data_IF_797284607356
#
_entry.id   IF_797284607356
#
_cell.length_a   1.000
_cell.length_b   1.000
_cell.length_c   1.000
_cell.angle_alpha   90.00
_cell.angle_beta   90.00
_cell.angle_gamma   90.00
#
_symmetry.space_group_name_H-M   'P 1'
#
loop_
_entity.id
_entity.type
_entity.pdbx_description
1 polymer ?
#
# COMPACT_ATOMS: atom_id res chain seq x y z
N UNK A 1 0.36 -32.69 20.30
CA UNK A 1 0.86 -31.52 20.82
C UNK A 1 1.67 -30.98 19.52
N UNK A 2 3.20 -31.31 19.43
CA UNK A 2 3.80 -31.65 18.31
C UNK A 2 3.88 -31.07 17.13
N UNK A 3 2.89 -32.42 16.75
CA UNK A 3 2.35 -32.24 15.38
C UNK A 3 1.83 -30.49 14.88
N UNK A 4 1.17 -29.93 15.63
CA UNK A 4 0.23 -29.20 15.38
C UNK A 4 1.46 -27.62 14.84
N UNK A 5 2.27 -28.01 15.87
CA UNK A 5 2.99 -26.73 15.60
C UNK A 5 4.31 -26.79 14.65
N UNK A 6 4.47 -27.79 14.03
CA UNK A 6 5.41 -28.21 12.72
C UNK A 6 4.13 -27.62 12.07
N UNK A 7 2.66 -28.11 11.43
CA UNK A 7 2.03 -27.43 10.35
C UNK A 7 1.79 -26.06 10.32
N UNK A 8 1.73 -25.50 11.43
CA UNK A 8 1.26 -24.22 11.63
C UNK A 8 3.29 -23.62 11.12
N UNK A 9 4.28 -23.95 11.54
CA UNK A 9 5.04 -23.11 10.98
C UNK A 9 5.45 -23.67 9.20
N UNK A 10 4.97 -24.24 8.90
CA UNK A 10 5.05 -24.79 7.34
C UNK A 10 4.03 -23.72 6.55
N UNK A 11 2.99 -22.95 7.59
CA UNK A 11 2.15 -22.63 6.80
C UNK A 11 2.83 -20.28 6.90
N UNK A 12 3.43 -20.10 7.92
CA UNK A 12 3.56 -19.56 8.04
C UNK A 12 5.19 -18.53 6.95
N UNK A 13 5.77 -19.77 6.59
CA UNK A 13 6.85 -19.26 5.83
C UNK A 13 6.22 -19.06 4.64
N UNK A 14 5.05 -19.16 3.74
CA UNK A 14 4.64 -18.63 3.02
C UNK A 14 3.70 -17.51 2.80
N UNK A 15 3.34 -16.60 3.74
CA UNK A 15 2.55 -15.30 3.56
C UNK A 15 2.50 -14.71 4.32
N UNK A 16 3.25 -13.38 3.27
CA UNK A 16 3.64 -11.95 3.94
C UNK A 16 3.25 -11.50 2.25
N UNK A 17 1.87 -11.31 2.53
CA UNK A 17 1.44 -10.32 1.43
C UNK A 17 0.77 -9.45 2.07
N UNK A 18 2.08 -7.80 2.42
CA UNK A 18 1.62 -6.57 2.57
C UNK A 18 0.64 -6.36 1.42
N UNK A 19 -0.90 -6.17 1.41
CA UNK A 19 -1.60 -5.63 0.81
C UNK A 19 -1.48 -4.24 0.87
N UNK A 20 -0.15 -3.48 0.57
CA UNK A 20 -0.27 -2.30 0.19
C UNK A 20 -1.01 -1.85 -1.43
N UNK A 21 -1.68 -0.84 -1.56
CA UNK A 21 -2.37 -0.29 -2.91
C UNK A 21 -1.16 -0.31 -3.92
N UNK A 22 -1.49 -1.05 -4.72
CA UNK A 22 -0.29 -1.43 -5.96
C UNK A 22 0.34 0.14 -6.35
N UNK A 23 -0.76 0.70 -6.69
CA UNK A 23 -0.87 2.05 -7.32
C UNK A 23 -0.41 2.76 -6.78
N UNK A 24 -0.10 3.25 -5.75
CA UNK A 24 0.91 4.31 -4.77
C UNK A 24 2.43 3.85 -5.42
N UNK A 25 3.16 2.90 -5.81
CA UNK A 25 4.32 2.41 -6.32
C UNK A 25 4.33 2.39 -8.16
N UNK A 26 3.42 3.02 -8.74
CA UNK A 26 3.17 2.80 -10.35
C UNK A 26 3.59 4.88 -10.61
N UNK A 27 3.89 5.03 -11.66
CA UNK A 27 3.96 6.51 -12.12
C UNK A 27 2.48 6.83 -12.66
N UNK A 28 2.25 8.17 -12.51
CA UNK A 28 1.33 8.35 -12.75
C UNK A 28 1.04 9.03 -14.48
N UNK A 29 0.61 8.41 -15.64
CA UNK A 29 0.34 8.24 -16.38
C UNK A 29 -0.97 9.37 -17.34
N UNK A 30 -0.35 9.56 -18.23
CA UNK A 30 -1.64 10.27 -19.02
C UNK A 30 -1.65 10.23 -20.78
N UNK A 31 -2.87 10.00 -21.19
CA UNK A 31 -3.17 9.22 -22.35
C UNK A 31 -3.39 10.62 -23.15
N UNK A 32 -3.63 12.05 -22.37
CA UNK A 32 -3.77 13.42 -23.26
C UNK A 32 -4.23 13.42 -25.03
N UNK A 33 -5.45 12.57 -24.84
CA UNK A 33 -6.37 12.74 -26.45
C UNK A 33 -7.39 13.84 -26.24
N UNK A 34 -7.50 14.54 -24.92
CA UNK A 34 -8.02 15.96 -25.26
C UNK A 34 -6.97 17.25 -24.74
N UNK A 35 -7.19 18.55 -25.16
CA UNK A 35 -6.56 20.05 -24.95
C UNK A 35 -6.47 20.28 -23.41
N UNK A 36 -7.24 19.41 -22.68
CA UNK A 36 -7.33 20.18 -21.03
C UNK A 36 -6.00 19.24 -20.36
N UNK A 37 -5.74 20.63 -19.65
CA UNK A 37 -4.74 20.37 -18.51
C UNK A 37 -5.47 19.62 -17.21
N UNK A 38 -5.10 18.88 -16.32
CA UNK A 38 -5.60 18.26 -15.19
C UNK A 38 -4.35 18.54 -14.13
N UNK A 39 -5.19 19.14 -12.94
CA UNK A 39 -3.86 19.16 -12.11
C UNK A 39 -4.71 18.22 -10.80
N UNK A 40 -3.62 17.42 -10.48
CA UNK A 40 -4.18 16.70 -8.80
C UNK A 40 -2.39 16.59 -8.14
N UNK A 41 -2.69 14.98 -7.51
CA UNK A 41 -1.61 14.74 -6.74
C UNK A 41 -1.00 12.98 -7.30
N UNK A 42 -0.17 13.14 -7.05
CA UNK A 42 0.47 11.59 -7.29
C UNK A 42 1.80 11.18 -5.89
N UNK A 43 1.59 10.03 -5.29
CA UNK A 43 2.19 9.56 -4.30
C UNK A 43 4.24 9.50 -4.75
N UNK A 44 4.47 10.05 -3.81
CA UNK A 44 6.43 9.59 -4.09
C UNK A 44 6.40 9.25 -2.61
N UNK A 45 6.43 7.39 -3.15
CA UNK A 45 6.96 6.36 -2.01
C UNK A 45 8.28 6.84 -1.34
N UNK A 46 9.59 7.09 -1.91
CA UNK A 46 10.92 7.33 -1.49
C UNK A 46 10.53 8.82 -0.51
N UNK A 47 9.48 9.56 -0.16
CA UNK A 47 9.29 10.81 0.49
C UNK A 47 8.24 10.21 1.41
N UNK A 48 7.47 9.41 1.39
CA UNK A 48 6.17 9.03 1.30
C UNK A 48 5.26 9.73 2.15
N UNK A 49 4.69 10.80 0.45
CA UNK A 49 4.20 11.91 0.44
C UNK A 49 3.83 12.11 -1.11
N UNK A 50 2.43 12.78 -1.04
CA UNK A 50 1.80 13.14 -2.38
C UNK A 50 2.13 14.53 -2.36
N UNK A 51 2.21 14.98 -3.66
CA UNK A 51 2.92 15.90 -4.19
C UNK A 51 2.30 16.04 -5.65
N UNK A 52 2.35 17.70 -5.49
CA UNK A 52 1.22 18.27 -6.79
C UNK A 52 2.21 17.41 -8.04
N UNK A 53 1.09 17.34 -9.11
CA UNK A 53 0.94 16.75 -10.68
C UNK A 53 0.03 17.76 -11.63
N UNK A 54 0.41 17.89 -12.67
CA UNK A 54 -0.23 18.03 -13.62
C UNK A 54 0.19 17.68 -14.69
N UNK A 55 -0.93 17.43 -15.61
CA UNK A 55 -0.64 16.74 -17.25
C UNK A 55 -1.71 16.98 -17.84
N UNK A 56 -2.03 16.38 -19.31
CA UNK A 56 -2.99 16.04 -20.07
C UNK A 56 -4.18 15.22 -19.46
N UNK A 57 -5.63 15.36 -20.26
CA UNK A 57 -6.09 14.50 -19.68
C UNK A 57 -6.07 13.39 -19.01
N UNK A 58 -7.10 12.21 -18.77
CA UNK A 58 -7.26 11.18 -18.69
C UNK A 58 -6.32 10.70 -17.91
N UNK A 59 -5.70 11.18 -16.84
CA UNK A 59 -4.65 10.38 -15.85
C UNK A 59 -4.57 9.08 -15.47
N UNK A 60 -4.49 8.06 -15.15
CA UNK A 60 -4.39 6.65 -14.62
C UNK A 60 -3.09 6.66 -13.51
N UNK A 61 -3.45 5.54 -13.23
CA UNK A 61 -2.71 4.87 -12.02
C UNK A 61 -2.71 5.65 -10.65
N UNK A 62 -0.99 6.45 -10.19
CA UNK A 62 -0.74 7.24 -9.17
C UNK A 62 -0.64 8.57 -9.40
N UNK A 63 -2.23 8.61 -9.84
CA UNK A 63 -2.76 9.78 -9.84
C UNK A 63 -4.38 10.08 -9.06
N UNK A 64 -3.96 11.12 -7.79
CA UNK A 64 -5.21 11.33 -7.20
C UNK A 64 -6.24 12.80 -7.60
N UNK A 65 -7.42 13.02 -7.44
CA UNK A 65 -7.87 14.41 -7.99
C UNK A 65 -7.44 15.72 -6.73
N UNK A 66 -7.47 15.10 -5.00
CA UNK A 66 -7.61 15.68 -4.35
C UNK A 66 -6.21 15.47 -3.13
N UNK A 67 -5.69 15.75 -2.89
CA UNK A 67 -4.51 15.57 -1.68
C UNK A 67 -5.07 13.97 -0.55
N UNK A 68 -6.34 14.45 -0.10
CA UNK A 68 -6.80 13.63 1.25
C UNK A 68 -7.06 12.40 0.17
N UNK A 69 -8.02 12.07 -0.65
CA UNK A 69 -7.57 10.91 -1.19
C UNK A 69 -6.13 10.06 -1.61
N UNK A 70 -5.37 10.90 -2.18
CA UNK A 70 -3.85 9.93 -2.41
C UNK A 70 -3.19 9.86 -0.54
N UNK A 71 -3.73 10.83 0.26
CA UNK A 71 -3.03 10.17 1.73
C UNK A 71 -3.64 9.33 2.11
N UNK A 72 -4.91 9.06 1.94
CA UNK A 72 -5.64 8.09 2.36
C UNK A 72 -5.55 6.77 1.99
N UNK A 73 -5.11 6.68 0.57
CA UNK A 73 -4.62 5.83 0.22
C UNK A 73 -3.26 5.55 -0.03
N UNK A 74 -2.28 6.21 0.27
CA UNK A 74 -0.75 5.52 -0.34
C UNK A 74 0.16 5.76 1.46
N UNK A 75 -0.71 7.10 2.20
CA UNK A 75 0.38 6.75 3.24
C UNK A 75 0.30 5.62 4.19
N UNK A 76 1.35 5.27 4.68
CA UNK A 76 1.54 4.32 5.36
C UNK A 76 1.35 5.19 6.49
N UNK A 77 0.75 4.92 7.67
CA UNK A 77 0.79 5.62 8.94
C UNK A 77 1.51 4.50 9.97
N UNK A 78 2.92 5.43 9.91
CA UNK A 78 3.95 4.60 10.89
C UNK A 78 2.72 4.61 12.28
N UNK A 79 1.95 4.10 12.67
CA UNK A 79 1.51 3.93 13.80
C UNK A 79 2.22 2.50 14.83
N UNK A 80 2.36 2.31 15.49
CA UNK A 80 3.06 1.21 16.49
C UNK A 80 2.29 0.00 15.98
N UNK A 81 1.24 0.07 15.20
CA UNK A 81 0.55 -0.92 14.73
C UNK A 81 1.25 -2.16 14.10
N UNK A 82 1.70 -2.78 15.38
CA UNK A 82 1.56 -4.44 15.57
C UNK A 82 1.06 -4.90 14.37
N UNK A 83 2.46 -5.59 13.33
CA UNK A 83 2.41 -6.27 12.01
C UNK A 83 1.30 -7.56 12.44
N UNK A 84 0.37 -7.79 11.84
CA UNK A 84 -0.40 -8.95 11.59
C UNK A 84 0.40 -9.94 12.12
N UNK A 85 1.76 -10.15 12.08
CA UNK A 85 2.09 -11.43 12.43
C UNK A 85 3.00 -11.23 13.81
N UNK A 86 2.72 -9.89 14.33
CA UNK A 86 3.14 -10.26 15.69
C UNK A 86 1.81 -10.67 16.81
N UNK A 87 0.73 -10.53 15.99
CA UNK A 87 -0.58 -11.19 17.00
C UNK A 87 -0.48 -12.68 16.60
N UNK A 88 -0.44 -13.42 15.45
CA UNK A 88 -0.24 -14.57 15.27
C UNK A 88 1.18 -14.93 16.68
N UNK A 89 1.91 -15.08 16.33
CA UNK A 89 2.83 -15.05 17.16
C UNK A 89 2.72 -14.99 18.48
N UNK A 90 1.90 -14.32 19.06
CA UNK A 90 1.41 -14.06 20.72
C UNK A 90 0.78 -15.39 20.90
N UNK A 91 -0.26 -15.52 19.85
CA UNK A 91 -1.38 -16.78 19.62
C UNK A 91 -0.55 -18.14 19.73
N UNK A 92 0.85 -18.47 19.05
CA UNK A 92 1.38 -19.57 18.79
C UNK A 92 1.87 -19.84 20.30
N UNK A 93 2.46 -19.35 20.64
CA UNK A 93 3.37 -19.01 21.92
C UNK A 93 2.19 -19.50 23.28
N UNK A 94 1.28 -19.33 23.31
CA UNK A 94 -0.16 -19.89 23.96
C UNK A 94 -0.74 -20.91 23.59
N UNK A 95 -0.39 -21.43 22.39
CA UNK A 95 -1.38 -23.00 21.83
C UNK A 95 -0.41 -24.04 21.97
N UNK A 96 1.20 -23.91 21.94
CA UNK A 96 1.53 -24.99 21.73
C UNK A 96 2.22 -25.91 22.45
#
# INVERSE_FOLDING_TARGET
>A
MRSFCILALLITLKFEMGYGNSVCNLQATFIGWCKMTIRGFTFVASKNACRRISGPCAAQDNFFMDKASCETACKKIILPLKSSSDLYLYLFIYIC
#
